data_IF_626640287436
#
_entry.id   IF_626640287436
#
_cell.length_a   1.000
_cell.length_b   1.000
_cell.length_c   1.000
_cell.angle_alpha   90.00
_cell.angle_beta   90.00
_cell.angle_gamma   90.00
#
_symmetry.space_group_name_H-M   'P 1'
#
loop_
_entity.id
_entity.type
_entity.pdbx_description
1 polymer ?
#
# COMPACT_ATOMS: atom_id res chain seq x y z
N UNK A 1 19.33 42.94 -1.28
CA UNK A 1 18.50 41.90 -2.19
C UNK A 1 19.52 41.02 -2.37
N UNK A 2 20.74 40.74 -2.45
CA UNK A 2 21.40 39.65 -2.40
C UNK A 2 21.54 38.71 -1.09
N UNK A 3 21.69 39.28 -0.37
CA UNK A 3 20.97 38.83 0.93
C UNK A 3 20.36 37.85 1.14
N UNK A 4 19.51 39.05 1.37
CA UNK A 4 17.86 38.60 1.18
C UNK A 4 17.27 37.18 0.34
N UNK A 5 17.56 37.58 -0.97
CA UNK A 5 17.79 35.96 -1.90
C UNK A 5 18.29 34.53 -1.28
N UNK A 6 19.71 34.64 -0.90
CA UNK A 6 20.54 33.93 -0.29
C UNK A 6 19.24 33.02 0.95
N UNK A 7 18.78 33.79 2.00
CA UNK A 7 18.13 33.50 2.88
C UNK A 7 16.96 32.84 2.65
N UNK A 8 15.84 33.14 1.73
CA UNK A 8 14.93 32.65 1.21
C UNK A 8 15.38 31.24 0.27
N UNK A 9 16.60 31.22 -0.55
CA UNK A 9 17.02 29.99 -0.72
C UNK A 9 17.14 28.86 0.17
N UNK A 10 18.09 29.38 0.87
CA UNK A 10 18.88 28.95 1.65
C UNK A 10 17.20 27.98 2.58
N UNK A 11 16.25 28.87 3.50
CA UNK A 11 15.15 28.47 3.74
C UNK A 11 14.16 27.54 3.08
N UNK A 12 14.20 27.65 1.45
CA UNK A 12 13.50 26.87 1.06
C UNK A 12 14.26 24.82 0.87
N UNK A 13 15.62 25.11 0.56
CA UNK A 13 16.65 24.02 0.39
C UNK A 13 16.28 23.39 1.85
N UNK A 14 16.09 24.06 2.96
CA UNK A 14 15.94 23.10 4.19
C UNK A 14 14.63 22.20 4.20
N UNK A 15 14.30 23.52 3.91
CA UNK A 15 12.54 22.83 4.39
C UNK A 15 12.27 22.00 3.00
N UNK A 16 12.95 21.50 1.84
CA UNK A 16 12.17 20.53 1.08
C UNK A 16 13.22 19.24 1.45
N UNK A 17 14.16 19.65 1.97
CA UNK A 17 15.03 18.50 3.08
C UNK A 17 14.45 18.07 4.25
N UNK A 18 13.52 19.04 4.95
CA UNK A 18 12.57 18.18 5.92
C UNK A 18 11.36 17.72 5.54
N UNK A 19 10.73 18.01 4.11
CA UNK A 19 9.91 17.31 3.76
C UNK A 19 10.26 15.91 2.95
N UNK A 20 11.33 16.10 2.37
CA UNK A 20 11.62 14.84 2.23
C UNK A 20 11.97 13.46 2.72
N UNK A 21 13.03 13.90 4.10
CA UNK A 21 13.22 12.89 4.97
C UNK A 21 11.87 12.43 5.56
N UNK A 22 10.75 13.63 6.12
CA UNK A 22 9.87 12.86 6.34
C UNK A 22 8.61 12.12 5.79
N UNK A 23 8.70 12.30 4.48
CA UNK A 23 8.00 11.00 3.14
C UNK A 23 9.14 9.73 3.09
N UNK A 24 9.88 9.94 3.18
CA UNK A 24 10.98 8.86 3.07
C UNK A 24 11.03 8.16 4.67
N UNK A 25 10.53 8.82 5.50
CA UNK A 25 10.52 7.98 6.87
C UNK A 25 8.54 7.42 6.91
N UNK A 26 8.17 8.08 6.59
CA UNK A 26 6.27 7.15 6.41
C UNK A 26 6.29 6.76 5.35
N UNK A 27 7.63 6.51 4.47
CA UNK A 27 7.20 5.41 3.15
C UNK A 27 7.62 4.58 3.73
N UNK A 28 8.86 3.99 4.81
CA UNK A 28 9.51 3.19 5.02
C UNK A 28 8.52 2.60 6.50
N UNK A 29 7.61 3.06 7.01
CA UNK A 29 7.06 2.75 8.29
C UNK A 29 6.04 2.25 7.32
N UNK A 30 4.96 2.52 6.45
CA UNK A 30 3.86 1.80 5.78
C UNK A 30 4.32 0.82 5.03
N UNK A 31 5.76 0.53 4.45
CA UNK A 31 6.26 -0.44 4.10
C UNK A 31 5.91 -1.68 5.13
N UNK A 32 6.85 -1.41 6.01
CA UNK A 32 7.00 -2.41 7.59
C UNK A 32 5.85 -2.93 8.09
N UNK A 33 4.47 -1.91 7.85
CA UNK A 33 3.46 -2.44 7.98
C UNK A 33 2.42 -2.79 6.75
N UNK A 34 2.80 -2.74 5.63
CA UNK A 34 2.63 -3.93 4.73
C UNK A 34 3.17 -5.27 5.05
N UNK A 35 4.36 -4.89 5.22
CA UNK A 35 4.85 -6.79 5.38
C UNK A 35 4.58 -7.29 6.76
N UNK A 36 4.36 -6.64 7.86
CA UNK A 36 3.82 -7.43 9.15
C UNK A 36 2.41 -8.01 9.18
N UNK A 37 1.60 -7.36 8.20
CA UNK A 37 0.38 -7.68 7.75
C UNK A 37 0.11 -8.89 7.25
N UNK A 38 1.29 -8.58 5.99
CA UNK A 38 1.39 -9.84 5.08
C UNK A 38 1.90 -11.08 5.94
N UNK A 39 3.13 -10.89 6.81
CA UNK A 39 3.48 -12.26 7.53
C UNK A 39 1.70 -12.49 8.54
N UNK A 40 1.41 -11.37 9.18
CA UNK A 40 0.08 -12.24 10.08
C UNK A 40 -1.11 -12.57 9.17
N UNK A 41 -1.34 -12.11 7.84
CA UNK A 41 -2.51 -13.14 7.20
C UNK A 41 -1.91 -13.97 6.42
N UNK A 42 -0.47 -15.18 7.03
CA UNK A 42 -0.24 -15.68 6.40
C UNK A 42 0.72 -15.98 5.29
N UNK A 43 0.95 -14.78 4.53
CA UNK A 43 2.01 -14.74 3.27
C UNK A 43 2.89 -15.21 3.57
N UNK A 44 3.50 -16.05 4.91
CA UNK A 44 4.77 -16.98 4.67
C UNK A 44 4.29 -17.95 3.14
N UNK A 45 3.42 -18.55 3.79
CA UNK A 45 2.84 -19.86 3.50
C UNK A 45 2.10 -19.42 1.86
N UNK A 46 1.79 -18.30 1.78
CA UNK A 46 1.16 -17.85 0.39
C UNK A 46 2.42 -18.29 -0.68
N UNK A 47 3.57 -17.61 0.17
CA UNK A 47 4.99 -17.50 -0.83
C UNK A 47 5.45 -18.84 -1.25
N UNK A 48 5.17 -19.91 -0.46
CA UNK A 48 5.88 -20.99 -0.27
C UNK A 48 4.88 -22.12 -1.17
N UNK A 49 3.72 -21.59 -1.24
CA UNK A 49 2.98 -22.55 -2.75
C UNK A 49 2.57 -21.84 -3.67
N UNK A 50 3.53 -20.24 -3.63
CA UNK A 50 3.62 -19.77 -5.05
C UNK A 50 4.80 -20.51 -5.92
N UNK A 51 5.86 -20.78 -4.77
CA UNK A 51 7.05 -21.40 -5.72
C UNK A 51 7.63 -22.83 -5.46
N UNK A 52 5.71 -22.92 -5.10
CA UNK A 52 6.02 -24.91 -5.42
C UNK A 52 5.60 -25.88 -6.24
N UNK A 53 6.57 -26.57 -7.16
CA UNK A 53 6.43 -26.87 -8.80
C UNK A 53 4.87 -27.52 -9.01
N UNK A 54 4.24 -26.62 -10.17
CA UNK A 54 2.49 -27.34 -10.23
C UNK A 54 1.37 -26.26 -9.73
N UNK A 55 1.82 -25.41 -8.52
CA UNK A 55 0.77 -24.34 -7.98
C UNK A 55 0.58 -23.11 -8.86
N UNK A 56 1.18 -22.82 -9.88
CA UNK A 56 0.52 -21.98 -10.55
C UNK A 56 -0.63 -21.63 -11.24
N UNK A 57 -1.70 -23.13 -11.13
CA UNK A 57 -2.95 -23.04 -11.55
C UNK A 57 -4.07 -22.60 -10.11
N UNK A 58 -3.04 -22.88 -8.77
CA UNK A 58 -3.91 -23.25 -7.91
C UNK A 58 -4.30 -22.31 -6.84
N UNK A 59 -3.73 -21.04 -7.24
CA UNK A 59 -3.44 -19.63 -6.55
C UNK A 59 -3.39 -18.56 -7.10
N UNK A 60 -4.68 -17.69 -7.08
CA UNK A 60 -4.36 -16.31 -7.61
C UNK A 60 -4.31 -15.63 -6.75
N UNK A 61 -3.48 -14.34 -7.14
CA UNK A 61 -3.43 -13.75 -6.60
C UNK A 61 -3.54 -12.51 -7.27
N UNK A 62 -4.54 -11.84 -6.16
CA UNK A 62 -5.46 -9.87 -7.27
C UNK A 62 -4.65 -9.08 -6.55
N UNK A 63 -3.84 -8.29 -7.21
CA UNK A 63 -3.76 -7.14 -6.74
C UNK A 63 -4.78 -5.85 -6.37
N UNK A 64 -4.35 -4.79 -5.22
CA UNK A 64 -5.25 -4.03 -4.85
C UNK A 64 -6.09 -3.31 -5.62
N UNK A 65 -5.02 -2.98 -6.80
CA UNK A 65 -6.01 -2.59 -8.10
C UNK A 65 -6.95 -2.93 -8.86
N UNK A 66 -6.40 -4.51 -8.96
CA UNK A 66 -7.65 -5.31 -9.53
C UNK A 66 -8.74 -5.65 -8.39
N UNK A 67 -8.74 -5.40 -7.16
CA UNK A 67 -9.65 -5.31 -6.78
C UNK A 67 -10.31 -4.56 -6.17
N UNK A 68 -9.92 -2.66 -6.40
CA UNK A 68 -10.68 -1.77 -6.69
C UNK A 68 -11.60 -1.93 -7.81
N UNK A 69 -10.80 -2.08 -8.84
CA UNK A 69 -11.56 -2.02 -10.45
C UNK A 69 -12.51 -3.22 -9.99
N UNK A 70 -13.02 -4.17 -9.85
CA UNK A 70 -14.22 -4.84 -9.84
C UNK A 70 -15.02 -4.45 -8.77
N UNK A 71 -14.75 -3.70 -7.63
CA UNK A 71 -15.72 -3.36 -6.67
C UNK A 71 -16.11 -1.79 -6.73
N UNK A 72 -15.77 -1.78 -7.73
CA UNK A 72 -15.71 -0.14 -8.09
C UNK A 72 -15.06 1.03 -7.15
N UNK A 73 -14.10 0.61 -7.01
CA UNK A 73 -13.43 1.61 -5.12
C UNK A 73 -14.35 1.04 -4.30
N UNK A 74 -14.53 -0.21 -4.05
CA UNK A 74 -15.84 -0.94 -2.73
C UNK A 74 -16.92 -0.18 -2.29
N UNK A 75 -17.45 0.57 -3.74
CA UNK A 75 -18.61 1.45 -3.19
C UNK A 75 -20.23 0.52 -3.05
N UNK A 76 -20.62 0.60 -2.33
CA UNK A 76 -22.09 0.24 -2.04
C UNK A 76 -23.16 -0.20 -2.99
N UNK A 77 -23.02 -0.29 -4.07
CA UNK A 77 -23.88 0.01 -4.63
C UNK A 77 -23.30 -1.56 -5.48
N UNK A 78 -22.27 -1.91 -5.06
CA UNK A 78 -21.34 -3.64 -5.09
C UNK A 78 -21.27 -4.58 -4.16
N UNK A 79 -22.17 -4.15 -2.94
CA UNK A 79 -22.40 -5.26 -2.37
C UNK A 79 -23.92 -5.69 -2.30
N UNK A 80 -23.46 -7.17 -2.50
CA UNK A 80 -24.00 -8.13 -2.25
C UNK A 80 -24.66 -8.63 -1.27
N UNK A 81 -24.27 -8.80 -0.03
CA UNK A 81 -24.52 -9.06 1.12
C UNK A 81 -23.76 -9.16 2.45
N UNK A 82 -24.08 -8.78 3.46
CA UNK A 82 -23.37 -8.26 4.71
C UNK A 82 -23.75 -9.65 5.89
N UNK A 83 -21.86 -10.22 6.27
CA UNK A 83 -22.55 -10.79 7.60
C UNK A 83 -21.37 -10.36 8.82
N UNK A 84 -21.24 -11.61 9.72
CA UNK A 84 -20.46 -11.45 10.75
C UNK A 84 -18.90 -11.25 10.49
N UNK A 85 -18.85 -12.08 9.23
CA UNK A 85 -17.44 -12.29 9.10
C UNK A 85 -17.14 -11.46 7.52
N UNK A 86 -17.88 -10.09 7.25
CA UNK A 86 -17.90 -9.19 6.37
C UNK A 86 -18.63 -8.97 5.42
N UNK A 87 -18.48 -8.19 4.11
CA UNK A 87 -18.60 -7.58 3.17
C UNK A 87 -18.36 -8.36 1.82
N UNK A 88 -19.59 -8.96 1.07
CA UNK A 88 -19.72 -9.73 -0.09
C UNK A 88 -19.76 -8.46 -1.47
N UNK A 89 -18.75 -8.65 -2.09
CA UNK A 89 -19.01 -7.86 -3.27
C UNK A 89 -19.56 -8.32 -4.76
N UNK A 90 -19.85 -8.20 -5.53
CA UNK A 90 -20.57 -8.42 -7.15
C UNK A 90 -18.69 -8.93 -7.72
#
# INVERSE_FOLDING_TARGET
MVFTLALVFGFLATLSGVIGIFFGLRKRKLIKLREKFFEQNGGVFLKQKLNAPGTSDAVIMFSSDQLRKATDNYSEDQIIGRGGYGVVYK
#
